data_IF_422763788201
#
_entry.id   IF_422763788201
#
_cell.length_a   1.000
_cell.length_b   1.000
_cell.length_c   1.000
_cell.angle_alpha   90.00
_cell.angle_beta   90.00
_cell.angle_gamma   90.00
#
_symmetry.space_group_name_H-M   'P 1'
#
loop_
_entity.id
_entity.type
_entity.pdbx_description
1 polymer ?
#
# COMPACT_ATOMS: atom_id res chain seq x y z
N UNK A 1 56.66 13.74 -28.37
CA UNK A 1 55.55 14.42 -27.97
C UNK A 1 53.91 13.37 -27.88
N UNK A 2 54.02 12.66 -26.81
CA UNK A 2 52.63 11.65 -26.36
C UNK A 2 51.71 12.57 -26.23
N UNK A 3 50.72 11.70 -27.84
CA UNK A 3 49.43 12.48 -27.47
C UNK A 3 48.66 12.06 -27.34
N UNK A 4 48.10 12.79 -26.24
CA UNK A 4 46.84 12.68 -25.41
C UNK A 4 45.67 12.20 -26.37
N UNK A 5 45.49 10.62 -26.63
CA UNK A 5 44.50 10.21 -26.54
C UNK A 5 43.31 11.10 -26.19
N UNK A 6 42.42 11.87 -26.69
CA UNK A 6 41.58 12.38 -25.88
C UNK A 6 40.24 11.58 -26.31
N UNK A 7 40.23 10.20 -25.56
CA UNK A 7 38.52 9.72 -25.53
C UNK A 7 37.60 10.13 -25.72
N UNK A 8 36.66 10.61 -27.17
CA UNK A 8 35.90 10.98 -27.51
C UNK A 8 34.58 10.63 -25.98
N UNK A 9 34.20 11.91 -25.30
CA UNK A 9 32.97 11.60 -24.26
C UNK A 9 31.70 11.42 -25.41
N UNK A 10 31.37 9.45 -24.74
CA UNK A 10 29.86 8.98 -25.82
C UNK A 10 29.54 8.48 -24.90
N UNK A 11 28.15 8.78 -25.00
CA UNK A 11 26.86 8.26 -24.01
C UNK A 11 26.89 6.74 -23.86
N UNK A 12 27.21 5.81 -22.99
CA UNK A 12 27.16 4.19 -22.99
C UNK A 12 25.99 4.08 -23.04
N UNK A 13 25.90 2.96 -23.95
CA UNK A 13 24.39 2.51 -24.59
C UNK A 13 24.05 1.20 -23.66
N UNK A 14 25.21 0.78 -22.95
CA UNK A 14 24.87 -0.28 -22.29
C UNK A 14 23.85 0.40 -20.78
N UNK A 15 24.52 1.48 -20.41
CA UNK A 15 23.49 2.03 -19.23
C UNK A 15 22.15 3.26 -19.69
N UNK A 16 21.94 3.15 -21.21
CA UNK A 16 20.81 3.78 -22.01
C UNK A 16 19.44 3.05 -21.70
N UNK A 17 19.97 1.60 -22.67
CA UNK A 17 19.39 0.07 -22.44
C UNK A 17 19.07 -0.08 -20.86
N UNK A 18 19.80 -0.14 -20.35
CA UNK A 18 19.46 -0.63 -18.80
C UNK A 18 18.44 0.34 -18.12
N UNK A 19 18.50 1.68 -18.00
CA UNK A 19 17.95 2.71 -17.28
C UNK A 19 16.48 2.43 -18.04
N UNK A 20 16.66 2.53 -19.14
CA UNK A 20 15.15 1.91 -20.08
C UNK A 20 14.38 1.29 -19.77
N UNK A 21 15.36 -0.01 -19.57
CA UNK A 21 15.03 -1.58 -19.12
C UNK A 21 14.07 -1.23 -18.16
N UNK A 22 14.61 -0.78 -17.40
CA UNK A 22 14.19 -1.11 -16.03
C UNK A 22 12.77 0.14 -15.68
N UNK A 23 13.26 1.53 -15.99
CA UNK A 23 11.73 2.35 -16.45
C UNK A 23 10.37 1.91 -16.98
N UNK A 24 10.99 1.09 -17.97
CA UNK A 24 9.86 0.66 -18.66
C UNK A 24 8.95 -0.43 -17.66
N UNK A 25 9.45 -1.46 -16.75
CA UNK A 25 8.92 -2.17 -15.92
C UNK A 25 8.19 -1.08 -14.79
N UNK A 26 8.70 -0.13 -14.52
CA UNK A 26 8.04 0.90 -13.94
C UNK A 26 6.78 1.62 -14.26
N UNK A 27 7.07 1.84 -15.59
CA UNK A 27 5.49 2.68 -15.71
C UNK A 27 4.61 1.48 -16.30
N UNK A 28 5.08 0.12 -16.98
CA UNK A 28 4.21 -1.15 -16.78
C UNK A 28 3.13 -1.24 -15.99
N UNK A 29 4.32 -1.22 -14.85
CA UNK A 29 3.44 -1.34 -12.88
C UNK A 29 2.33 -0.40 -12.40
N UNK A 30 2.77 0.88 -13.04
CA UNK A 30 2.23 1.76 -13.01
C UNK A 30 0.90 1.86 -14.10
N UNK A 31 0.75 1.71 -15.09
CA UNK A 31 -0.53 1.70 -15.61
C UNK A 31 -1.26 0.44 -15.15
N UNK A 32 -0.54 -0.89 -14.93
CA UNK A 32 -1.51 -1.65 -14.06
C UNK A 32 -2.39 -1.40 -12.65
N UNK A 33 -1.28 -0.29 -12.20
CA UNK A 33 -2.39 0.11 -10.80
C UNK A 33 -3.30 1.25 -11.13
N UNK A 34 -3.03 1.81 -12.05
CA UNK A 34 -3.67 2.71 -12.71
C UNK A 34 -4.75 2.49 -13.05
N UNK A 35 -5.27 1.22 -13.93
CA UNK A 35 -5.88 0.53 -14.30
C UNK A 35 -6.92 -0.27 -13.44
N UNK A 36 -6.20 -0.93 -12.16
CA UNK A 36 -6.92 -1.51 -10.78
C UNK A 36 -7.93 -0.23 -10.23
N UNK A 37 -6.75 0.37 -9.53
CA UNK A 37 -7.55 2.14 -9.58
C UNK A 37 -8.85 2.40 -9.85
N UNK A 38 -8.74 3.06 -11.41
CA UNK A 38 -10.20 3.41 -12.63
C UNK A 38 -11.11 2.34 -12.28
N UNK A 39 -10.41 0.63 -12.54
CA UNK A 39 -11.54 -0.07 -12.48
C UNK A 39 -12.26 -0.12 -11.27
N UNK A 40 -11.64 0.30 -9.89
CA UNK A 40 -12.57 0.07 -9.06
C UNK A 40 -13.32 1.27 -8.31
N UNK A 41 -12.89 2.97 -8.96
CA UNK A 41 -13.23 3.68 -8.97
C UNK A 41 -14.91 3.95 -9.51
N UNK A 42 -14.90 2.80 -11.27
CA UNK A 42 -15.83 3.20 -11.94
C UNK A 42 -16.77 1.99 -11.14
N UNK A 43 -16.59 1.02 -10.68
CA UNK A 43 -17.49 -0.01 -9.46
C UNK A 43 -18.11 0.83 -8.52
N UNK A 44 -17.49 1.67 -7.93
CA UNK A 44 -18.38 2.86 -6.69
C UNK A 44 -18.42 3.88 -7.39
N UNK A 45 -18.23 4.12 -8.39
CA UNK A 45 -19.04 5.48 -8.89
C UNK A 45 -20.24 5.28 -9.79
N UNK A 46 -20.77 3.94 -10.15
CA UNK A 46 -21.85 3.45 -10.75
C UNK A 46 -22.89 3.64 -9.66
N UNK A 47 -22.49 3.19 -8.55
CA UNK A 47 -23.29 2.99 -7.42
C UNK A 47 -23.29 4.57 -6.90
N UNK A 48 -23.32 5.50 -6.82
CA UNK A 48 -22.62 6.40 -5.80
C UNK A 48 -23.26 7.71 -6.69
N UNK A 49 -23.89 7.97 -7.19
CA UNK A 49 -24.78 8.74 -7.61
C UNK A 49 -26.30 9.19 -6.42
N UNK A 50 -25.84 9.86 -5.57
CA UNK A 50 -26.36 10.20 -4.60
C UNK A 50 -25.90 9.86 -2.88
N UNK A 51 -25.17 11.01 -2.77
CA UNK A 51 -25.25 11.26 -1.28
C UNK A 51 -23.63 10.34 -0.88
N UNK A 52 -23.23 11.01 0.05
CA UNK A 52 -22.23 11.26 1.20
C UNK A 52 -20.47 10.91 0.91
N UNK A 53 -20.06 11.56 -0.19
CA UNK A 53 -18.56 11.55 -0.36
C UNK A 53 -17.84 12.47 0.15
N UNK A 54 -18.58 12.92 1.31
CA UNK A 54 -17.05 13.75 2.22
C UNK A 54 -17.50 13.81 3.57
N UNK A 55 -18.22 12.45 4.14
CA UNK A 55 -18.20 12.49 5.67
C UNK A 55 -17.53 11.25 5.91
N UNK A 56 -17.31 10.40 5.64
CA UNK A 56 -16.12 9.07 6.30
C UNK A 56 -14.78 9.42 5.88
N UNK A 57 -13.98 10.11 6.59
CA UNK A 57 -12.02 10.22 6.43
C UNK A 57 -11.89 8.97 7.00
N UNK A 58 -12.26 8.21 5.93
CA UNK A 58 -11.57 7.04 5.46
C UNK A 58 -10.71 6.95 4.65
N UNK A 59 -9.49 6.57 4.89
CA UNK A 59 -8.36 5.98 3.45
C UNK A 59 -9.17 5.58 2.80
N UNK A 60 -10.04 5.56 1.92
CA UNK A 60 -10.14 4.57 0.54
C UNK A 60 -9.10 4.06 -0.03
N UNK A 61 -8.74 2.84 -0.32
CA UNK A 61 -7.69 2.15 -0.80
C UNK A 61 -7.24 2.66 -2.28
N UNK A 62 -8.77 2.80 -2.94
CA UNK A 62 -8.41 3.29 -4.45
C UNK A 62 -7.67 4.38 -4.66
N UNK A 63 -8.07 5.52 -3.61
CA UNK A 63 -6.67 6.80 -3.45
C UNK A 63 -5.55 6.37 -3.67
N UNK A 64 -5.00 5.67 -3.16
CA UNK A 64 -3.84 4.53 -3.06
C UNK A 64 -3.36 4.07 -4.46
N UNK A 65 -4.04 3.39 -4.87
CA UNK A 65 -3.86 2.80 -5.97
C UNK A 65 -3.39 3.86 -7.20
N UNK A 66 -4.62 4.66 -7.44
CA UNK A 66 -4.47 6.09 -8.37
C UNK A 66 -3.38 6.72 -8.34
N UNK A 67 -3.26 7.18 -6.93
CA UNK A 67 -2.19 8.50 -6.25
C UNK A 67 -0.82 7.69 -6.96
N UNK A 68 -0.43 6.02 -6.25
CA UNK A 68 0.93 5.27 -6.44
C UNK A 68 1.07 5.24 -7.55
N UNK A 69 -0.14 4.95 -8.63
CA UNK A 69 0.20 4.23 -9.86
C UNK A 69 0.30 5.80 -10.90
N UNK A 70 -0.05 6.52 -10.73
CA UNK A 70 -0.18 7.66 -11.57
C UNK A 70 1.26 8.21 -10.93
N UNK A 71 2.33 8.39 -10.11
CA UNK A 71 3.53 8.95 -10.12
C UNK A 71 4.15 7.82 -10.79
N UNK A 72 4.30 6.20 -10.22
CA UNK A 72 4.42 6.03 -10.92
C UNK A 72 4.66 5.72 -13.02
N UNK A 73 3.23 5.64 -13.54
CA UNK A 73 3.36 6.34 -14.73
C UNK A 73 4.16 7.31 -15.31
N UNK A 74 3.77 8.66 -14.60
CA UNK A 74 4.85 9.63 -14.72
C UNK A 74 6.35 9.81 -14.86
N UNK A 75 6.99 8.81 -13.59
CA UNK A 75 7.93 8.74 -13.64
C UNK A 75 8.41 7.76 -14.31
N UNK A 76 8.25 6.53 -14.64
CA UNK A 76 8.63 5.68 -16.11
C UNK A 76 8.48 6.40 -17.20
N UNK A 77 7.14 6.66 -17.41
CA UNK A 77 7.33 7.75 -18.73
C UNK A 77 8.57 8.97 -19.06
N UNK A 78 8.50 9.72 -17.72
CA UNK A 78 9.59 10.74 -18.26
C UNK A 78 11.49 10.04 -17.76
N UNK A 79 11.38 9.09 -17.36
CA UNK A 79 12.78 8.20 -17.33
C UNK A 79 12.76 7.44 -18.61
N UNK A 80 11.47 6.84 -19.08
CA UNK A 80 12.49 6.03 -20.56
C UNK A 80 12.50 7.07 -21.55
N UNK A 81 11.58 8.30 -21.66
CA UNK A 81 11.68 9.43 -22.70
C UNK A 81 13.11 10.11 -22.56
N UNK A 82 13.40 10.38 -21.65
CA UNK A 82 14.25 11.10 -21.06
C UNK A 82 15.67 10.69 -21.77
N UNK A 83 15.51 9.15 -21.25
CA UNK A 83 17.34 8.06 -21.83
C UNK A 83 17.07 8.15 -23.21
N UNK A 84 15.91 7.66 -23.63
CA UNK A 84 15.81 7.35 -25.34
C UNK A 84 15.79 8.63 -26.35
N UNK A 85 15.79 9.49 -26.07
CA UNK A 85 15.57 10.88 -26.57
C UNK A 85 16.52 11.71 -25.92
N UNK A 86 17.05 11.20 -25.06
CA UNK A 86 18.74 12.00 -24.12
C UNK A 86 18.51 13.74 -24.24
N UNK A 87 17.09 13.76 -23.56
CA UNK A 87 16.20 14.76 -22.82
C UNK A 87 16.86 15.10 -21.85
N UNK A 88 17.88 16.00 -21.44
CA UNK A 88 18.40 16.47 -19.83
C UNK A 88 17.08 16.75 -19.10
N UNK A 89 16.31 17.79 -19.84
CA UNK A 89 15.02 18.39 -18.89
C UNK A 89 14.09 17.39 -18.27
N UNK A 90 14.09 16.46 -19.06
CA UNK A 90 12.95 14.83 -18.70
C UNK A 90 14.15 13.94 -17.21
N UNK A 91 15.50 13.88 -17.90
CA UNK A 91 16.27 13.14 -16.92
C UNK A 91 16.23 13.70 -15.43
N UNK A 92 16.81 15.19 -15.38
CA UNK A 92 16.11 15.98 -13.87
C UNK A 92 15.49 16.03 -13.26
N UNK A 93 14.19 16.02 -14.08
CA UNK A 93 12.75 16.11 -13.84
C UNK A 93 12.87 14.42 -13.03
N UNK A 94 12.96 13.57 -13.81
CA UNK A 94 12.87 12.24 -13.03
C UNK A 94 13.97 12.04 -11.80
N UNK A 95 15.01 12.56 -11.81
CA UNK A 95 15.49 12.83 -10.72
C UNK A 95 15.58 13.52 -9.60
N UNK A 96 14.89 14.69 -10.05
CA UNK A 96 14.52 15.66 -8.67
C UNK A 96 13.30 14.54 -7.92
N UNK A 97 12.24 14.04 -8.76
CA UNK A 97 11.79 13.65 -8.32
C UNK A 97 11.70 12.35 -7.39
N UNK A 98 12.72 11.35 -8.11
CA UNK A 98 12.95 10.22 -7.14
C UNK A 98 13.66 10.54 -5.80
N UNK A 99 14.61 11.86 -6.13
CA UNK A 99 15.43 12.43 -4.46
C UNK A 99 14.19 12.97 -3.99
N UNK A 100 12.72 13.52 -4.22
CA UNK A 100 11.62 14.13 -3.14
C UNK A 100 11.28 12.71 -2.69
N UNK A 101 11.20 12.44 -3.41
CA UNK A 101 10.42 10.33 -2.61
C UNK A 101 11.09 9.71 -1.89
N UNK A 102 12.40 10.07 -2.18
CA UNK A 102 13.76 9.19 -0.95
C UNK A 102 13.28 9.81 0.33
N UNK A 103 13.79 11.20 -0.09
CA UNK A 103 13.12 12.21 1.67
C UNK A 103 12.17 11.81 2.24
N UNK A 104 10.96 11.40 1.32
CA UNK A 104 9.55 11.73 2.02
C UNK A 104 9.43 10.31 2.35
N UNK A 105 9.83 8.93 1.89
CA UNK A 105 10.04 7.77 2.42
C UNK A 105 11.11 7.62 3.63
N UNK A 106 12.19 8.43 3.61
CA UNK A 106 12.81 8.22 5.11
C UNK A 106 12.57 9.13 6.44
N UNK A 107 11.67 10.16 5.92
CA UNK A 107 10.82 11.04 6.87
C UNK A 107 9.38 10.03 6.95
N UNK A 108 8.77 9.44 6.17
CA UNK A 108 7.69 9.17 6.59
C UNK A 108 8.43 7.62 7.54
N UNK A 109 9.65 6.95 7.26
CA UNK A 109 10.21 5.60 8.01
C UNK A 109 10.35 6.13 9.74
N UNK A 110 10.82 7.32 9.53
CA UNK A 110 11.66 7.91 11.24
C UNK A 110 10.11 8.37 11.96
N UNK A 111 9.53 9.24 10.84
CA UNK A 111 8.17 9.47 11.71
C UNK A 111 7.32 8.10 12.23
N UNK A 112 6.90 6.99 11.45
CA UNK A 112 6.43 5.68 11.82
C UNK A 112 7.38 4.99 12.91
N UNK A 113 8.44 5.38 13.27
CA UNK A 113 9.10 5.20 14.71
C UNK A 113 8.77 5.62 15.77
N UNK A 114 8.98 6.88 15.32
CA UNK A 114 8.62 7.94 16.59
C UNK A 114 6.77 7.94 16.93
N UNK A 115 6.43 8.48 16.33
CA UNK A 115 5.14 8.05 16.20
C UNK A 115 4.12 6.95 16.08
N UNK A 116 4.56 5.91 16.53
CA UNK A 116 4.18 4.16 16.51
C UNK A 116 2.70 4.29 17.02
N UNK A 117 2.62 4.84 18.29
CA UNK A 117 1.51 4.92 19.60
C UNK A 117 0.53 5.82 18.82
N UNK A 118 0.42 6.85 18.06
CA UNK A 118 -0.08 7.39 17.48
C UNK A 118 -0.82 6.81 16.30
N UNK A 119 0.20 6.19 15.18
CA UNK A 119 -0.39 4.94 14.79
C UNK A 119 -1.43 4.13 14.48
N UNK A 120 -0.73 3.64 15.79
CA UNK A 120 -1.78 2.38 16.80
C UNK A 120 -3.05 2.96 16.74
N UNK A 121 -2.84 4.28 17.21
CA UNK A 121 -4.84 4.62 17.89
C UNK A 121 -5.40 5.28 16.02
N UNK A 122 -4.33 5.26 14.96
CA UNK A 122 -5.05 5.75 13.77
C UNK A 122 -5.76 4.99 13.56
N UNK A 123 -4.62 3.20 13.15
CA UNK A 123 -5.26 1.71 12.74
C UNK A 123 -6.79 1.87 13.79
N UNK A 124 -6.55 1.64 15.07
CA UNK A 124 -7.92 1.11 15.72
C UNK A 124 -8.94 2.10 15.27
N UNK A 125 -9.18 3.72 15.43
CA UNK A 125 -10.01 4.59 14.52
C UNK A 125 -10.42 3.79 13.13
N UNK A 126 -9.21 3.55 12.22
CA UNK A 126 -9.58 3.06 11.22
C UNK A 126 -10.53 1.65 10.79
N UNK A 127 -10.44 0.99 11.99
CA UNK A 127 -11.01 -0.44 11.69
C UNK A 127 -12.17 -0.56 12.32
N UNK A 128 -12.32 0.36 13.80
CA UNK A 128 -13.58 0.62 14.11
C UNK A 128 -14.88 1.47 13.10
N UNK A 129 -13.91 3.02 12.55
CA UNK A 129 -15.04 3.14 11.69
C UNK A 129 -15.35 2.25 10.48
N UNK A 130 -14.14 1.48 10.23
CA UNK A 130 -15.02 0.08 9.09
C UNK A 130 -15.68 -0.93 9.61
N UNK A 131 -15.40 -1.05 10.53
CA UNK A 131 -16.56 -1.98 11.75
C UNK A 131 -18.13 -1.42 11.65
N UNK A 132 -18.37 -0.36 12.04
CA UNK A 132 -19.16 0.70 11.72
C UNK A 132 -20.06 0.44 10.60
N UNK A 133 -19.42 1.00 9.47
CA UNK A 133 -19.91 0.80 8.03
C UNK A 133 -20.01 -0.75 7.17
N UNK A 134 -19.67 -1.96 8.11
CA UNK A 134 -19.44 -3.03 7.42
C UNK A 134 -20.43 -3.71 6.78
N UNK A 135 -21.41 -3.25 6.87
CA UNK A 135 -23.23 -4.04 5.88
C UNK A 135 -23.42 -2.86 4.63
N UNK A 136 -22.49 -1.52 4.77
CA UNK A 136 -23.17 -0.39 4.36
C UNK A 136 -22.34 -0.44 3.25
N UNK A 137 -20.54 -0.84 2.79
CA UNK A 137 -20.06 -1.00 1.80
C UNK A 137 -19.17 -2.58 1.84
N UNK A 138 -19.36 -3.48 0.72
CA UNK A 138 -18.86 -4.48 -0.05
C UNK A 138 -17.41 -4.29 -0.04
N UNK A 139 -17.01 -3.16 -0.36
CA UNK A 139 -15.76 -3.07 -0.45
C UNK A 139 -14.73 -3.33 0.83
N UNK A 140 -14.84 -2.51 1.91
CA UNK A 140 -15.00 -2.60 3.13
C UNK A 140 -15.11 -3.69 3.97
N UNK A 141 -16.39 -4.50 3.35
CA UNK A 141 -16.81 -6.24 4.52
C UNK A 141 -15.05 -7.17 3.89
N UNK A 142 -15.38 -7.07 2.62
CA UNK A 142 -13.80 -7.28 2.27
C UNK A 142 -12.54 -7.31 2.94
N UNK A 143 -12.62 -6.34 2.93
CA UNK A 143 -11.17 -5.46 3.68
C UNK A 143 -11.24 -6.09 4.97
N UNK A 144 -11.96 -6.07 5.64
CA UNK A 144 -12.22 -6.46 7.06
C UNK A 144 -11.92 -8.14 6.68
N UNK A 145 -12.63 -8.61 6.30
CA UNK A 145 -13.09 -10.14 6.31
C UNK A 145 -11.79 -10.88 5.93
N UNK A 146 -10.59 -10.22 4.88
CA UNK A 146 -9.53 -10.21 4.48
C UNK A 146 -8.48 -10.41 5.87
N UNK A 147 -8.93 -9.24 6.25
CA UNK A 147 -7.61 -8.66 7.04
C UNK A 147 -8.21 -10.00 8.63
N UNK A 148 -9.27 -10.05 8.80
CA UNK A 148 -9.93 -10.79 10.20
C UNK A 148 -9.10 -12.33 9.82
N UNK A 149 -9.29 -12.69 8.46
CA UNK A 149 -8.93 -13.93 8.41
C UNK A 149 -7.39 -14.09 8.12
N UNK A 150 -6.95 -13.36 7.52
CA UNK A 150 -5.33 -13.49 7.38
C UNK A 150 -4.19 -13.06 8.23
N UNK A 151 -4.90 -12.40 9.30
CA UNK A 151 -4.16 -12.00 10.66
C UNK A 151 -4.90 -13.43 11.81
N UNK A 152 -5.63 -14.28 11.14
CA UNK A 152 -6.67 -14.57 12.59
C UNK A 152 -6.72 -13.98 13.66
N UNK A 153 -7.56 -13.03 13.47
CA UNK A 153 -8.20 -11.91 14.67
C UNK A 153 -9.42 -11.82 14.11
N UNK A 154 -10.00 -11.01 15.24
CA UNK A 154 -11.69 -10.47 15.42
C UNK A 154 -11.74 -9.06 15.94
N UNK A 155 -12.14 -8.37 15.50
CA UNK A 155 -12.09 -6.56 15.79
C UNK A 155 -10.94 -5.93 15.48
N UNK A 156 -10.79 -4.34 16.17
CA UNK A 156 -9.87 -4.00 16.40
C UNK A 156 -8.67 -4.17 17.79
N UNK A 157 -9.06 -4.55 19.02
CA UNK A 157 -9.06 -4.71 20.14
C UNK A 157 -9.14 -6.23 20.76
N UNK A 158 -10.55 -6.82 20.12
CA UNK A 158 -11.10 -7.99 20.05
C UNK A 158 -12.37 -8.18 19.64
N UNK A 159 -12.97 -9.27 19.87
CA UNK A 159 -14.49 -9.53 19.35
C UNK A 159 -15.65 -8.64 19.81
N UNK A 160 -15.44 -8.04 21.28
CA UNK A 160 -16.18 -6.81 21.41
C UNK A 160 -16.40 -5.78 20.59
N UNK A 161 -15.52 -5.01 19.35
CA UNK A 161 -15.75 -3.81 19.12
C UNK A 161 -16.89 -4.06 17.75
N UNK A 162 -17.29 -5.03 17.44
CA UNK A 162 -18.49 -5.28 16.69
C UNK A 162 -19.72 -4.74 17.46
N UNK A 163 -19.53 -4.49 18.74
CA UNK A 163 -20.54 -3.71 19.50
C UNK A 163 -20.59 -2.54 18.03
N UNK A 164 -19.93 -1.58 17.64
CA UNK A 164 -19.89 -0.39 16.92
C UNK A 164 -20.97 -0.86 16.14
N UNK A 165 -20.98 -2.02 15.77
CA UNK A 165 -21.71 -2.12 14.39
C UNK A 165 -23.49 -2.36 14.49
N UNK A 166 -24.08 -1.86 14.07
CA UNK A 166 -26.02 -1.81 14.39
C UNK A 166 -26.59 -3.80 14.37
N UNK A 167 -25.73 -4.06 13.86
CA UNK A 167 -26.03 -5.53 13.25
C UNK A 167 -25.74 -6.84 14.32
N UNK A 168 -24.34 -6.28 14.86
CA UNK A 168 -23.66 -7.06 15.53
C UNK A 168 -23.80 -6.70 16.75
N UNK A 169 -24.25 -5.29 17.25
CA UNK A 169 -24.60 -4.76 19.15
C UNK A 169 -25.14 -5.92 19.46
N UNK A 170 -24.78 -6.29 21.17
CA UNK A 170 -25.43 -6.75 21.76
C UNK A 170 -26.42 -6.76 22.66
N UNK A 171 -27.21 -5.23 22.40
CA UNK A 171 -28.33 -4.98 23.01
C UNK A 171 -29.57 -5.82 23.23
N UNK A 172 -30.69 -6.21 23.79
CA UNK A 172 -31.44 -6.56 24.37
C UNK A 172 -32.55 -6.38 23.22
N UNK A 173 -32.51 -4.66 23.10
CA UNK A 173 -33.61 -4.84 22.25
C UNK A 173 -33.02 -4.41 20.63
N UNK A 174 -31.47 -5.19 20.13
CA UNK A 174 -31.26 -5.08 18.83
C UNK A 174 -32.22 -6.08 18.18
N UNK A 175 -33.07 -5.88 16.97
CA UNK A 175 -33.66 -7.02 16.42
C UNK A 175 -32.80 -7.74 15.61
N UNK A 176 -31.46 -7.62 15.48
CA UNK A 176 -31.02 -8.23 14.50
C UNK A 176 -30.89 -9.93 14.97
N UNK A 177 -30.40 -10.85 13.91
CA UNK A 177 -30.02 -11.90 13.93
C UNK A 177 -28.42 -12.28 14.24
N UNK A 178 -27.57 -11.54 14.14
CA UNK A 178 -26.58 -11.17 14.24
C UNK A 178 -26.00 -10.79 15.61
N UNK A 179 -26.90 -10.24 16.52
CA UNK A 179 -26.95 -9.42 17.36
C UNK A 179 -26.18 -10.77 18.32
N UNK A 180 -24.63 -9.69 19.07
CA UNK A 180 -24.18 -11.06 20.26
C UNK A 180 -23.26 -11.54 19.43
N UNK A 181 -22.77 -11.29 18.02
CA UNK A 181 -22.07 -12.16 16.86
C UNK A 181 -21.25 -11.37 16.56
N UNK A 182 -20.12 -12.27 15.69
CA UNK A 182 -18.88 -11.66 14.92
C UNK A 182 -18.87 -12.34 13.58
N UNK A 183 -18.80 -11.34 12.35
CA UNK A 183 -18.69 -11.95 11.06
C UNK A 183 -18.11 -13.48 11.28
N UNK A 184 -18.32 -14.03 9.66
CA UNK A 184 -17.65 -15.27 9.85
C UNK A 184 -16.24 -15.56 9.58
N UNK A 185 -15.41 -14.40 8.94
CA UNK A 185 -14.19 -13.99 8.91
C UNK A 185 -13.58 -13.73 9.97
N UNK A 186 -14.46 -13.96 11.38
CA UNK A 186 -13.49 -14.21 12.75
C UNK A 186 -13.73 -15.72 12.61
N UNK A 187 -13.98 -16.46 12.62
CA UNK A 187 -14.80 -17.94 12.67
C UNK A 187 -12.80 -18.18 12.76
N UNK A 188 -12.49 -19.52 13.12
CA UNK A 188 -11.33 -20.69 13.54
C UNK A 188 -11.70 -21.93 12.81
N UNK A 189 -11.29 -22.23 12.08
CA UNK A 189 -11.33 -23.44 11.32
C UNK A 189 -10.73 -24.51 11.92
N UNK A 190 -11.77 -25.90 12.12
CA UNK A 190 -11.45 -26.87 12.77
C UNK A 190 -10.42 -27.80 11.65
N UNK A 191 -9.39 -28.11 12.28
CA UNK A 191 -8.41 -29.37 11.52
C UNK A 191 -8.96 -30.28 11.31
N UNK A 192 -10.04 -31.03 12.19
CA UNK A 192 -10.61 -31.91 11.63
C UNK A 192 -11.49 -31.64 10.71
N UNK A 193 -12.41 -30.84 10.00
CA UNK A 193 -13.55 -30.42 9.23
C UNK A 193 -12.83 -29.21 8.08
N UNK A 194 -12.81 -30.22 6.59
CA UNK A 194 -12.23 -29.12 5.64
C UNK A 194 -13.46 -28.17 5.58
N UNK A 195 -14.14 -27.80 5.90
CA UNK A 195 -15.08 -26.77 5.51
C UNK A 195 -15.47 -25.43 6.53
N UNK A 196 -15.40 -24.26 6.83
CA UNK A 196 -15.54 -23.58 7.87
C UNK A 196 -17.08 -23.16 7.94
N UNK A 197 -17.24 -23.32 9.32
CA UNK A 197 -18.47 -23.28 9.64
C UNK A 197 -18.75 -21.75 9.80
N UNK A 198 -19.93 -21.38 8.44
CA UNK A 198 -19.70 -19.73 8.19
C UNK A 198 -20.57 -19.69 9.34
N UNK A 199 -21.36 -20.33 10.11
CA UNK A 199 -22.29 -19.70 11.38
C UNK A 199 -21.92 -19.65 12.89
N UNK A 200 -20.34 -19.99 12.98
CA UNK A 200 -19.74 -19.90 14.03
C UNK A 200 -20.16 -18.88 15.14
N UNK A 201 -20.22 -17.55 14.10
CA UNK A 201 -19.84 -16.13 15.07
C UNK A 201 -21.39 -15.89 15.22
N UNK A 202 -22.48 -16.73 14.98
CA UNK A 202 -23.59 -16.43 15.79
C UNK A 202 -23.62 -16.23 17.06
N UNK A 203 -24.36 -15.92 18.05
CA UNK A 203 -24.51 -15.15 19.61
C UNK A 203 -23.48 -15.82 20.07
N UNK A 204 -21.89 -15.95 19.49
CA UNK A 204 -20.55 -16.45 20.48
C UNK A 204 -20.29 -15.36 21.21
N UNK A 205 -20.80 -14.18 21.18
CA UNK A 205 -20.08 -13.25 22.78
C UNK A 205 -21.54 -13.36 23.67
N UNK A 206 -22.33 -13.67 23.63
CA UNK A 206 -23.32 -14.00 24.30
C UNK A 206 -22.61 -15.38 25.88
N UNK A 207 -22.04 -16.19 24.58
CA UNK A 207 -21.43 -17.48 25.39
C UNK A 207 -20.05 -17.00 26.52
N UNK A 208 -19.53 -18.17 27.27
CA UNK A 208 -18.75 -17.89 28.13
C UNK A 208 -16.95 -17.85 27.39
N UNK A 209 -16.29 -17.36 27.96
CA UNK A 209 -14.75 -16.68 26.95
C UNK A 209 -14.04 -17.94 26.43
N UNK A 210 -14.48 -19.55 27.34
CA UNK A 210 -13.67 -20.52 27.10
C UNK A 210 -14.38 -21.00 25.81
N UNK A 211 -15.83 -20.92 25.61
CA UNK A 211 -16.39 -21.66 24.10
C UNK A 211 -16.27 -20.29 22.71
N UNK A 212 -15.73 -19.29 23.46
CA UNK A 212 -15.34 -18.09 22.10
C UNK A 212 -14.38 -18.41 21.72
N UNK A 213 -13.45 -18.90 22.48
CA UNK A 213 -11.57 -19.09 22.11
C UNK A 213 -11.44 -20.25 21.19
N UNK A 214 -13.00 -21.19 21.60
CA UNK A 214 -12.84 -22.71 20.66
C UNK A 214 -13.10 -22.28 19.13
N UNK A 215 -14.56 -21.23 18.70
CA UNK A 215 -14.93 -21.57 18.07
C UNK A 215 -14.74 -19.80 17.07
N UNK A 216 -13.62 -18.81 17.42
CA UNK A 216 -13.33 -17.66 17.27
C UNK A 216 -11.85 -17.04 17.66
N UNK A 217 -11.71 -16.20 16.69
CA UNK A 217 -9.98 -15.41 16.84
C UNK A 217 -10.75 -14.86 17.99
N UNK A 218 -10.23 -14.56 18.97
CA UNK A 218 -10.63 -13.62 20.54
C UNK A 218 -9.43 -12.38 20.27
N UNK A 219 -8.45 -12.15 19.72
CA UNK A 219 -7.27 -11.43 19.41
C UNK A 219 -8.09 -9.88 18.26
N UNK A 220 -7.74 -8.99 18.80
CA UNK A 220 -7.81 -7.60 18.12
C UNK A 220 -6.63 -8.06 17.08
N UNK A 221 -7.21 -7.06 15.56
CA UNK A 221 -6.39 -7.31 14.30
C UNK A 221 -5.55 -5.76 14.93
N UNK A 222 -5.07 -5.07 15.59
CA UNK A 222 -4.10 -4.27 15.94
C UNK A 222 -3.05 -4.25 16.80
N UNK A 223 -3.35 -5.75 17.76
CA UNK A 223 -2.26 -5.94 18.68
C UNK A 223 -1.62 -7.10 17.90
N UNK A 224 -2.49 -8.07 16.76
CA UNK A 224 -2.28 -9.15 16.49
C UNK A 224 -1.04 -8.50 14.91
N UNK A 225 -1.31 -7.10 14.52
CA UNK A 225 -0.43 -6.56 13.60
C UNK A 225 0.26 -5.55 14.16
N UNK A 226 0.80 -5.41 15.39
CA UNK A 226 2.04 -5.20 16.36
C UNK A 226 2.86 -6.14 16.53
N UNK A 227 2.53 -7.30 16.63
CA UNK A 227 3.10 -8.67 16.83
C UNK A 227 3.90 -9.07 15.32
N UNK A 228 2.80 -9.04 14.15
CA UNK A 228 3.45 -9.23 12.80
C UNK A 228 4.76 -8.61 12.42
N UNK A 229 4.72 -7.21 12.78
CA UNK A 229 5.38 -6.06 12.22
C UNK A 229 6.75 -6.23 13.56
N UNK A 230 6.56 -6.60 14.55
CA UNK A 230 7.73 -7.08 15.56
C UNK A 230 8.29 -8.51 14.85
N UNK A 231 7.58 -9.04 14.36
CA UNK A 231 8.40 -10.27 14.15
C UNK A 231 9.32 -10.60 12.99
N UNK A 232 8.47 -9.53 11.75
CA UNK A 232 8.83 -9.33 10.76
C UNK A 232 9.93 -7.98 9.81
N UNK A 233 9.98 -7.38 11.19
CA UNK A 233 10.84 -6.36 11.17
C UNK A 233 12.29 -6.30 9.87
N UNK A 234 13.26 -7.23 10.05
CA UNK A 234 13.93 -7.22 9.44
C UNK A 234 13.71 -7.39 8.21
N UNK A 235 12.55 -8.25 7.41
CA UNK A 235 12.15 -8.00 6.07
C UNK A 235 11.88 -6.66 6.21
N UNK A 236 10.60 -6.17 6.74
CA UNK A 236 10.37 -4.75 6.59
C UNK A 236 11.64 -3.94 6.37
N UNK A 237 12.42 -3.56 6.79
CA UNK A 237 13.81 -2.61 7.08
C UNK A 237 14.56 -3.25 6.21
N UNK A 238 14.10 -4.45 5.36
CA UNK A 238 15.50 -4.86 4.11
C UNK A 238 14.22 -4.39 2.97
N UNK A 239 12.94 -3.97 3.08
CA UNK A 239 11.93 -3.68 1.75
C UNK A 239 12.56 -1.92 1.61
N UNK A 240 12.46 -1.50 2.63
CA UNK A 240 12.69 0.15 2.64
C UNK A 240 14.09 0.37 2.56
N UNK A 241 15.02 -0.38 3.04
CA UNK A 241 16.37 -0.13 2.43
C UNK A 241 16.49 -0.51 1.12
N UNK A 242 15.74 -1.87 0.46
CA UNK A 242 15.94 -2.09 -1.09
C UNK A 242 15.67 -1.00 -1.81
N UNK A 243 14.44 -0.39 -1.61
CA UNK A 243 13.31 0.39 -2.03
C UNK A 243 14.41 2.10 -2.25
N UNK A 244 14.99 2.14 -0.89
CA UNK A 244 16.08 3.24 -0.86
C UNK A 244 17.39 3.18 -1.73
N UNK A 245 17.98 2.37 -1.76
CA UNK A 245 18.96 1.94 -2.45
C UNK A 245 18.81 2.05 -4.38
N UNK A 246 17.82 1.36 -4.38
CA UNK A 246 16.69 1.61 -5.80
C UNK A 246 16.42 2.97 -6.52
N UNK A 247 16.18 3.59 -5.87
CA UNK A 247 16.07 4.94 -5.88
C UNK A 247 17.21 5.97 -6.51
N UNK A 248 18.27 5.61 -5.23
CA UNK A 248 19.96 6.24 -5.35
C UNK A 248 20.70 5.67 -6.44
N UNK A 249 20.45 4.61 -6.69
CA UNK A 249 20.72 4.18 -7.90
C UNK A 249 20.26 4.63 -9.43
N UNK A 250 18.49 4.71 -9.43
CA UNK A 250 18.09 5.87 -10.64
C UNK A 250 18.70 6.78 -10.56
N UNK A 251 18.86 8.05 -9.33
CA UNK A 251 19.16 9.00 -9.32
C UNK A 251 20.79 9.05 -9.89
N UNK A 252 21.85 8.46 -9.27
CA UNK A 252 22.94 8.27 -9.98
C UNK A 252 23.27 8.06 -11.40
N UNK A 253 22.40 7.15 -11.98
CA UNK A 253 22.25 6.63 -13.04
C UNK A 253 21.86 7.69 -14.23
N UNK A 254 20.49 8.60 -13.72
CA UNK A 254 20.08 9.69 -14.35
C UNK A 254 21.05 10.61 -14.64
N UNK A 255 21.73 10.83 -13.22
CA UNK A 255 22.75 12.10 -13.30
C UNK A 255 24.22 11.87 -14.15
N UNK A 256 24.43 10.91 -14.13
CA UNK A 256 25.56 10.45 -15.14
C UNK A 256 24.82 10.22 -16.15
N UNK A 257 24.16 9.99 -16.71
CA UNK A 257 23.60 10.07 -18.37
C UNK A 257 23.25 11.72 -18.51
N UNK A 258 23.03 12.77 -17.79
CA UNK A 258 22.66 13.73 -18.05
C UNK A 258 23.95 14.36 -18.30
N UNK A 259 24.91 14.02 -17.19
CA UNK A 259 26.37 14.77 -17.38
C UNK A 259 27.46 14.28 -18.76
N UNK A 260 26.61 12.93 -19.16
CA UNK A 260 27.38 12.50 -20.76
C UNK A 260 27.11 13.32 -21.56
N UNK A 261 25.61 13.53 -21.83
CA UNK A 261 25.05 14.30 -22.33
C UNK A 261 25.62 15.67 -22.67
N UNK A 262 25.69 16.44 -21.53
CA UNK A 262 26.14 17.95 -21.95
C UNK A 262 27.35 17.80 -22.08
N UNK A 263 28.14 16.76 -21.40
CA UNK A 263 29.73 16.65 -22.18
C UNK A 263 29.67 16.67 -23.53
N UNK A 264 28.74 15.50 -24.43
CA UNK A 264 29.02 15.52 -25.44
C UNK A 264 28.54 16.61 -25.98
N UNK A 265 27.51 17.46 -25.93
CA UNK A 265 27.24 18.88 -26.44
C UNK A 265 28.01 19.58 -26.50
N UNK A 266 28.66 19.79 -25.23
CA UNK A 266 29.72 20.56 -25.06
C UNK A 266 30.53 20.62 -26.44
N UNK A 267 31.54 19.25 -26.24
CA UNK A 267 32.15 19.08 -27.47
C UNK A 267 31.82 19.69 -28.59
N UNK A 268 30.37 19.17 -29.20
CA UNK A 268 30.11 19.79 -30.52
C UNK A 268 30.28 20.92 -31.01
N UNK A 269 30.10 22.14 -29.55
CA UNK A 269 29.92 23.15 -29.55
C UNK A 269 31.51 23.99 -29.91
N UNK A 270 32.11 23.15 -29.38
CA UNK A 270 33.94 23.49 -29.39
C UNK A 270 34.50 22.99 -31.25
N UNK A 271 34.24 22.50 -31.55
CA UNK A 271 34.48 21.49 -33.08
C UNK A 271 33.57 22.48 -34.11
#
# INVERSE_FOLDING_TARGET
>A
MSGKHYKAHEVSCCIKYFIFGFNIIFWLLGVAFLGIGLWAWSEKGVLSNISSITDLGGFDPVWLFLVVGGVMFILGFAGCIGALRENTFLLKFFSVFLGIIFFLELTAGVLAFVFKDWIKDQLNFFINNNIRAYRDDIDLQNLIDFTQEYWECCGAFGADDWNLNIYFNCTDSNPSREKCGVPFSCCTKDPAEDVINTQCGYDIRAKEDSEQKTFIYVKGCVPQFEKWLQENLTVVAGIFIGIALLQIFGICLAQNLVSDIEAVRASCLFT
#
